data_IF_781564356323
#
_entry.id   IF_781564356323
#
_cell.length_a   1.000
_cell.length_b   1.000
_cell.length_c   1.000
_cell.angle_alpha   90.00
_cell.angle_beta   90.00
_cell.angle_gamma   90.00
#
_symmetry.space_group_name_H-M   'P 1'
#
loop_
_entity.id
_entity.type
_entity.pdbx_description
1 polymer ?
#
# COMPACT_ATOMS: atom_id res chain seq x y z
N UNK A 1 6.30 12.74 -9.37
CA UNK A 1 5.44 11.32 -9.28
C UNK A 1 5.62 11.09 -7.70
N UNK A 2 4.90 10.23 -6.84
CA UNK A 2 4.91 9.51 -5.88
C UNK A 2 5.92 7.93 -6.17
N UNK A 3 7.27 8.56 -5.35
CA UNK A 3 8.24 7.19 -5.72
C UNK A 3 9.48 7.40 -4.32
N UNK A 4 9.69 6.06 -4.36
CA UNK A 4 10.65 6.07 -3.07
C UNK A 4 11.92 7.39 -3.34
N UNK A 5 12.37 7.71 -4.81
CA UNK A 5 13.59 8.98 -4.82
C UNK A 5 12.53 10.43 -4.47
N UNK A 6 11.75 10.18 -5.16
CA UNK A 6 10.69 11.57 -4.18
C UNK A 6 10.64 11.61 -2.91
N UNK A 7 10.38 10.52 -2.58
CA UNK A 7 9.89 10.53 -0.81
C UNK A 7 11.57 11.15 -0.05
N UNK A 8 12.48 10.40 -0.50
CA UNK A 8 13.84 10.95 -0.22
C UNK A 8 14.67 11.93 -0.30
N UNK A 9 14.21 12.28 -1.35
CA UNK A 9 14.19 14.12 -1.94
C UNK A 9 13.80 14.90 -1.01
N UNK A 10 12.14 14.65 -0.29
CA UNK A 10 11.31 15.56 0.91
C UNK A 10 11.67 15.24 2.28
N UNK A 11 12.32 14.06 2.53
CA UNK A 11 12.77 13.62 3.99
C UNK A 11 14.02 14.71 4.05
N UNK A 12 15.22 14.84 3.30
CA UNK A 12 16.28 15.39 2.94
C UNK A 12 15.96 17.22 3.12
N UNK A 13 15.10 17.64 2.82
CA UNK A 13 14.48 18.82 2.53
C UNK A 13 14.03 18.96 4.15
N UNK A 14 13.21 18.04 4.57
CA UNK A 14 12.61 18.24 5.99
C UNK A 14 13.63 17.64 6.90
N UNK A 15 14.44 17.16 6.84
CA UNK A 15 15.89 17.19 7.85
C UNK A 15 16.80 18.66 7.52
N UNK A 16 17.18 18.83 6.75
CA UNK A 16 17.72 20.12 6.74
C UNK A 16 17.03 21.41 7.40
N UNK A 17 16.01 21.92 7.35
CA UNK A 17 14.92 22.92 7.96
C UNK A 17 15.28 22.60 9.54
N UNK A 18 14.91 21.41 9.45
CA UNK A 18 14.80 20.65 11.60
C UNK A 18 16.40 20.91 12.45
N UNK A 19 17.71 20.81 11.01
CA UNK A 19 18.77 21.06 11.59
C UNK A 19 19.00 22.67 11.95
N UNK A 20 18.14 23.57 11.33
CA UNK A 20 17.73 24.48 12.02
C UNK A 20 17.66 25.04 13.06
N UNK A 21 16.85 24.05 13.56
CA UNK A 21 16.32 24.42 15.24
C UNK A 21 15.18 25.40 15.14
N UNK A 22 14.68 25.74 13.95
CA UNK A 22 13.50 26.77 14.36
C UNK A 22 12.33 26.71 14.99
N UNK A 23 12.26 25.39 15.25
CA UNK A 23 10.88 24.96 16.16
C UNK A 23 10.96 25.13 17.44
N UNK A 24 11.92 26.05 18.03
CA UNK A 24 12.29 26.45 19.53
C UNK A 24 11.73 27.69 19.34
N UNK A 25 11.49 28.35 18.48
CA UNK A 25 11.21 29.95 18.04
C UNK A 25 9.14 29.99 18.19
N UNK A 26 9.04 30.74 19.81
CA UNK A 26 7.50 30.73 20.45
C UNK A 26 6.78 31.57 19.13
N UNK A 27 5.85 30.91 18.16
CA UNK A 27 4.93 31.70 17.24
C UNK A 27 3.47 31.30 17.75
N UNK A 28 2.88 30.66 18.94
CA UNK A 28 1.74 30.46 19.48
C UNK A 28 0.82 31.57 19.98
N UNK A 29 1.69 32.87 19.92
CA UNK A 29 1.16 33.74 20.45
C UNK A 29 0.22 34.56 18.98
N UNK A 30 1.11 34.37 17.96
CA UNK A 30 0.43 35.27 16.53
C UNK A 30 -0.55 34.52 16.45
N UNK A 31 -1.55 35.16 15.67
CA UNK A 31 -2.94 34.67 15.42
C UNK A 31 -2.73 33.75 13.58
N UNK A 32 -3.05 32.54 13.72
CA UNK A 32 -3.32 31.64 12.47
C UNK A 32 -3.47 32.24 10.79
N UNK A 33 -3.94 33.32 10.86
CA UNK A 33 -4.15 33.57 9.88
C UNK A 33 -2.86 34.75 9.07
N UNK A 34 -2.39 35.13 10.62
CA UNK A 34 -0.85 36.54 10.16
C UNK A 34 -0.06 35.08 9.51
N UNK A 35 0.16 33.89 10.41
CA UNK A 35 1.08 33.33 10.39
C UNK A 35 1.27 32.83 8.50
N UNK A 36 0.19 32.20 8.41
CA UNK A 36 -0.12 32.11 6.68
C UNK A 36 -0.30 33.05 5.81
N UNK A 37 -0.53 34.37 5.98
CA UNK A 37 -0.52 35.37 5.65
C UNK A 37 1.05 35.48 5.12
N UNK A 38 2.17 35.30 6.30
CA UNK A 38 3.45 35.46 6.31
C UNK A 38 4.00 34.29 5.53
N UNK A 39 3.93 33.14 5.58
CA UNK A 39 4.27 32.16 4.80
C UNK A 39 4.40 32.03 3.54
N UNK A 40 3.13 32.45 3.16
CA UNK A 40 2.25 33.36 1.52
C UNK A 40 3.18 34.33 1.02
N UNK A 41 3.75 35.23 1.50
CA UNK A 41 4.79 35.97 1.31
C UNK A 41 6.39 35.53 1.06
N UNK A 42 6.64 34.69 2.22
CA UNK A 42 7.81 34.01 2.00
C UNK A 42 8.23 33.03 0.53
N UNK A 43 6.90 32.40 0.37
CA UNK A 43 6.52 31.53 -0.81
C UNK A 43 6.42 32.73 -2.25
N UNK A 44 6.26 33.59 -2.20
CA UNK A 44 6.20 34.44 -3.35
C UNK A 44 7.64 35.20 -4.17
N UNK A 45 8.08 35.35 -3.47
CA UNK A 45 9.86 36.21 -3.32
C UNK A 45 10.87 35.15 -3.79
N UNK A 46 11.11 34.82 -5.15
CA UNK A 46 12.35 34.69 -4.89
C UNK A 46 13.54 34.82 -4.19
N UNK A 47 14.18 33.54 -3.89
CA UNK A 47 15.46 33.41 -2.74
C UNK A 47 16.34 34.75 -2.56
N UNK A 48 16.43 35.51 -3.93
CA UNK A 48 17.42 36.53 -3.69
C UNK A 48 16.60 38.00 -3.79
N UNK A 49 15.30 38.18 -4.08
CA UNK A 49 14.50 39.35 -3.43
C UNK A 49 14.87 39.25 -1.93
N UNK A 50 15.29 38.80 -1.09
CA UNK A 50 15.15 38.83 0.25
C UNK A 50 16.29 39.32 0.50
N UNK A 51 17.67 39.47 -0.29
CA UNK A 51 18.34 40.57 0.28
C UNK A 51 18.50 41.94 0.13
N UNK A 52 17.28 42.81 -0.22
CA UNK A 52 16.63 43.79 -0.02
C UNK A 52 15.91 43.96 0.82
N UNK A 53 15.41 43.44 1.92
CA UNK A 53 14.54 43.36 2.85
C UNK A 53 15.08 43.43 3.96
N UNK A 54 14.63 44.22 4.88
CA UNK A 54 14.98 45.09 6.45
C UNK A 54 15.32 43.36 7.23
N UNK A 55 16.07 43.33 8.14
CA UNK A 55 17.05 41.96 8.45
C UNK A 55 16.01 41.51 9.31
N UNK A 56 14.95 42.32 9.88
CA UNK A 56 14.01 42.07 11.13
C UNK A 56 12.63 41.31 10.04
N UNK A 57 12.46 41.97 9.18
CA UNK A 57 11.07 41.26 8.48
C UNK A 57 11.97 40.37 7.48
N UNK A 58 13.09 40.14 6.99
CA UNK A 58 13.43 38.94 6.03
C UNK A 58 13.24 37.94 6.47
N UNK A 59 13.91 38.06 8.16
CA UNK A 59 14.36 36.70 9.28
C UNK A 59 12.58 36.13 9.32
N UNK A 60 11.73 37.40 9.99
CA UNK A 60 10.41 37.25 10.19
C UNK A 60 9.91 35.95 9.58
N UNK A 61 10.15 36.87 7.85
CA UNK A 61 9.39 36.14 6.96
C UNK A 61 9.90 34.45 6.87
N UNK A 62 11.23 34.44 6.70
CA UNK A 62 11.64 33.13 6.05
C UNK A 62 11.60 31.98 7.39
N UNK A 63 11.40 32.46 8.86
CA UNK A 63 11.05 31.27 9.85
C UNK A 63 10.23 30.84 9.87
N UNK A 64 8.99 32.13 9.53
CA UNK A 64 7.42 31.59 9.47
C UNK A 64 7.17 30.64 8.11
N UNK A 65 7.78 30.41 7.09
CA UNK A 65 7.68 30.06 5.85
C UNK A 65 8.21 28.53 5.72
N UNK A 66 9.40 28.63 6.65
CA UNK A 66 9.95 27.29 7.15
C UNK A 66 9.50 26.61 7.94
N UNK A 67 8.59 27.25 8.93
CA UNK A 67 8.00 26.19 9.99
C UNK A 67 7.15 25.58 9.08
N UNK A 68 5.90 26.52 8.33
CA UNK A 68 5.09 26.49 7.50
C UNK A 68 5.52 25.08 6.41
N UNK A 69 6.41 25.77 5.95
CA UNK A 69 7.23 24.55 4.78
C UNK A 69 7.57 23.05 5.23
N UNK A 70 8.15 22.83 7.01
CA UNK A 70 8.06 21.57 7.59
C UNK A 70 6.66 20.94 7.68
N UNK A 71 5.61 21.56 7.98
CA UNK A 71 4.42 20.78 8.06
C UNK A 71 4.22 20.54 6.79
N UNK A 72 4.35 21.14 5.60
CA UNK A 72 3.94 20.34 4.31
C UNK A 72 4.33 19.92 3.34
N UNK A 73 6.09 19.51 3.81
CA UNK A 73 7.07 18.38 3.65
C UNK A 73 6.26 17.50 4.23
N UNK A 74 6.15 17.55 5.57
CA UNK A 74 5.55 16.01 6.44
C UNK A 74 4.10 15.70 5.57
N UNK A 75 2.96 16.17 5.36
CA UNK A 75 1.79 15.82 4.77
C UNK A 75 2.52 15.01 3.57
N UNK A 76 3.15 16.17 2.64
CA UNK A 76 3.82 15.51 1.22
C UNK A 76 4.16 14.27 1.31
N UNK A 77 5.11 13.87 2.49
CA UNK A 77 6.13 12.51 2.79
C UNK A 77 5.02 11.60 2.98
N UNK A 78 4.12 11.62 3.71
CA UNK A 78 2.34 10.48 4.42
C UNK A 78 2.04 10.27 2.76
N UNK A 79 1.21 11.42 1.92
CA UNK A 79 0.67 11.33 0.56
C UNK A 79 1.53 10.69 -0.37
N UNK A 80 2.84 10.39 -0.36
CA UNK A 80 3.64 10.05 -1.18
C UNK A 80 3.76 8.21 -0.73
N UNK A 81 3.60 8.32 0.24
CA UNK A 81 3.66 6.69 1.10
C UNK A 81 2.51 6.32 0.93
N UNK A 82 1.13 6.83 0.90
CA UNK A 82 -0.27 6.38 1.25
C UNK A 82 -0.35 6.00 -0.38
N UNK A 83 0.08 7.11 -1.67
CA UNK A 83 -0.29 6.30 -2.87
C UNK A 83 0.95 5.10 -2.99
N UNK A 84 2.42 5.05 -2.57
CA UNK A 84 2.85 3.92 -2.98
C UNK A 84 2.51 2.18 -2.21
N UNK A 85 1.11 2.94 -1.25
CA UNK A 85 0.63 1.17 -0.55
C UNK A 85 -0.51 0.79 -1.58
N UNK A 86 -0.90 1.86 -1.78
CA UNK A 86 -2.45 2.21 -2.45
C UNK A 86 -2.04 0.99 -3.90
N UNK A 87 -0.75 1.63 -4.46
CA UNK A 87 -0.68 1.02 -6.15
C UNK A 87 0.12 -0.46 -5.73
N UNK A 88 0.86 -0.57 -4.43
CA UNK A 88 1.18 -1.60 -4.15
C UNK A 88 -0.02 -2.89 -4.27
N UNK A 89 -1.15 -2.44 -3.40
CA UNK A 89 -2.43 -2.98 -2.90
C UNK A 89 -2.80 -3.22 -4.03
N UNK A 90 -3.25 -2.52 -5.48
CA UNK A 90 -4.00 -2.84 -6.40
C UNK A 90 -2.97 -3.54 -7.69
N UNK A 91 -1.90 -3.19 -7.61
CA UNK A 91 -1.15 -4.20 -8.59
C UNK A 91 -1.34 -5.64 -7.52
N UNK A 92 -0.96 -6.40 -6.35
CA UNK A 92 -1.76 -7.49 -5.70
C UNK A 92 -2.93 -7.55 -6.27
N UNK A 93 -4.15 -6.81 -6.10
CA UNK A 93 -5.33 -7.08 -6.87
C UNK A 93 -5.29 -7.97 -8.10
N UNK A 94 -4.75 -7.12 -8.76
CA UNK A 94 -4.80 -7.18 -10.34
C UNK A 94 -4.07 -8.42 -10.29
N UNK A 95 -3.02 -8.57 -10.00
CA UNK A 95 -2.42 -10.14 -10.07
C UNK A 95 -2.97 -11.20 -10.22
N UNK A 96 -4.02 -11.01 -8.54
CA UNK A 96 -4.81 -12.08 -8.30
C UNK A 96 -6.23 -12.64 -9.17
N UNK A 97 -6.59 -11.22 -9.79
CA UNK A 97 -7.78 -11.31 -10.25
C UNK A 97 -7.22 -12.08 -12.15
N UNK A 98 -5.77 -11.65 -12.61
CA UNK A 98 -5.71 -12.50 -13.69
C UNK A 98 -5.18 -13.47 -13.44
N UNK A 99 -4.51 -14.34 -12.08
CA UNK A 99 -5.18 -15.47 -11.67
C UNK A 99 -6.16 -16.26 -11.90
N UNK A 100 -6.62 -15.48 -10.91
CA UNK A 100 -8.31 -16.05 -11.37
C UNK A 100 -8.67 -16.30 -12.69
N UNK A 101 -8.55 -15.39 -13.85
CA UNK A 101 -8.94 -15.52 -14.98
C UNK A 101 -8.48 -16.62 -15.98
N UNK A 102 -6.93 -16.76 -15.92
CA UNK A 102 -6.63 -17.82 -16.05
C UNK A 102 -7.09 -19.47 -15.46
N UNK A 103 -7.27 -19.43 -14.44
CA UNK A 103 -7.62 -20.21 -13.81
C UNK A 103 -9.27 -20.92 -13.36
N UNK A 104 -9.78 -19.83 -14.01
CA UNK A 104 -11.34 -19.89 -13.89
C UNK A 104 -12.33 -21.28 -14.32
N UNK A 105 -11.49 -21.28 -15.85
CA UNK A 105 -11.72 -22.46 -16.56
C UNK A 105 -11.72 -23.73 -15.89
N UNK A 106 -10.34 -24.45 -15.56
CA UNK A 106 -9.67 -25.10 -14.66
C UNK A 106 -10.89 -25.77 -13.57
N UNK A 107 -11.07 -24.32 -12.19
CA UNK A 107 -11.55 -23.72 -11.14
C UNK A 107 -13.38 -24.36 -11.38
N UNK A 108 -13.82 -23.96 -12.45
CA UNK A 108 -15.19 -24.41 -13.06
C UNK A 108 -15.39 -26.22 -13.16
N UNK A 109 -14.15 -26.40 -13.61
CA UNK A 109 -14.09 -27.78 -14.13
C UNK A 109 -13.89 -28.66 -13.11
N UNK A 110 -13.64 -28.69 -11.89
CA UNK A 110 -13.31 -28.85 -10.64
C UNK A 110 -14.69 -28.61 -9.81
N UNK A 111 -14.94 -28.02 -9.52
CA UNK A 111 -16.51 -27.44 -9.32
C UNK A 111 -17.64 -28.65 -9.61
N UNK A 112 -17.76 -29.03 -11.15
CA UNK A 112 -18.30 -29.42 -11.83
C UNK A 112 -18.06 -30.98 -11.32
N UNK A 113 -16.80 -31.68 -11.26
CA UNK A 113 -16.10 -32.84 -11.08
C UNK A 113 -16.89 -32.93 -9.47
N UNK A 114 -16.69 -32.26 -8.11
CA UNK A 114 -16.87 -32.21 -6.67
C UNK A 114 -18.24 -32.44 -7.08
N UNK A 115 -18.99 -31.88 -7.55
CA UNK A 115 -20.63 -31.68 -7.50
C UNK A 115 -21.28 -32.97 -7.88
N UNK A 116 -20.51 -33.69 -8.95
CA UNK A 116 -20.94 -34.84 -9.76
C UNK A 116 -20.71 -36.27 -8.53
N UNK A 117 -19.61 -36.29 -7.54
CA UNK A 117 -19.17 -36.66 -6.73
C UNK A 117 -19.89 -36.89 -5.63
N UNK A 118 -20.49 -35.33 -5.33
CA UNK A 118 -21.28 -35.15 -4.02
C UNK A 118 -22.58 -36.05 -4.54
N UNK A 119 -23.23 -35.52 -5.73
CA UNK A 119 -24.36 -36.22 -6.40
C UNK A 119 -24.22 -38.30 -5.81
N UNK A 120 -23.25 -38.76 -6.38
CA UNK A 120 -22.81 -40.22 -6.52
C UNK A 120 -22.58 -40.36 -5.17
N UNK A 121 -21.81 -39.46 -3.42
CA UNK A 121 -22.01 -40.02 -2.51
C UNK A 121 -23.82 -39.72 -1.90
N UNK A 122 -24.33 -38.84 -1.82
CA UNK A 122 -25.54 -38.90 -1.75
C UNK A 122 -26.68 -39.64 -2.27
N UNK A 123 -26.25 -40.23 -3.68
CA UNK A 123 -27.30 -41.45 -3.95
C UNK A 123 -26.75 -42.77 -3.85
N UNK A 124 -25.46 -42.53 -3.07
CA UNK A 124 -25.06 -44.40 -2.37
C UNK A 124 -25.68 -44.53 -1.25
N UNK A 125 -25.48 -42.98 -0.58
CA UNK A 125 -26.02 -43.37 1.27
C UNK A 125 -27.71 -43.67 0.74
N UNK A 126 -28.19 -42.96 -0.01
CA UNK A 126 -29.58 -43.03 -0.41
C UNK A 126 -30.33 -44.71 -0.13
N UNK A 127 -30.13 -45.00 -1.37
CA UNK A 127 -29.80 -46.31 -2.07
C UNK A 127 -28.48 -47.20 -1.28
N UNK A 128 -28.01 -47.02 -0.59
CA UNK A 128 -27.46 -47.85 0.05
C UNK A 128 -26.46 -49.06 -0.38
N UNK A 129 -26.29 -48.40 -1.48
CA UNK A 129 -24.93 -48.85 -2.23
C UNK A 129 -23.61 -48.88 -1.67
N UNK A 130 -22.19 -49.88 -2.26
CA UNK A 130 -21.05 -49.07 -2.06
C UNK A 130 -20.70 -47.87 -3.13
N UNK A 131 -19.95 -47.68 -1.73
CA UNK A 131 -19.81 -46.07 -2.24
C UNK A 131 -18.70 -45.94 -2.78
N UNK A 132 -17.64 -46.94 -3.08
CA UNK A 132 -16.52 -46.93 -4.01
C UNK A 132 -16.96 -47.11 -5.35
N UNK A 133 -18.07 -48.23 -5.72
CA UNK A 133 -18.45 -48.78 -6.82
C UNK A 133 -19.60 -47.68 -7.59
N UNK A 134 -20.10 -46.61 -6.65
CA UNK A 134 -20.58 -45.79 -7.33
C UNK A 134 -19.64 -44.47 -7.68
N UNK A 135 -18.77 -44.06 -7.03
CA UNK A 135 -17.81 -42.90 -7.42
C UNK A 135 -16.77 -43.82 -8.62
N UNK A 136 -16.31 -44.86 -8.80
CA UNK A 136 -15.80 -45.53 -9.74
C UNK A 136 -16.73 -45.29 -11.29
N UNK A 137 -18.08 -44.84 -11.19
CA UNK A 137 -19.51 -45.04 -12.43
C UNK A 137 -18.82 -43.79 -12.62
N UNK A 138 -18.08 -42.44 -11.95
CA UNK A 138 -18.42 -41.22 -12.01
C UNK A 138 -17.04 -40.54 -12.45
N UNK A 139 -15.92 -41.33 -11.84
CA UNK A 139 -14.93 -40.96 -12.20
C UNK A 139 -13.42 -42.36 -12.14
N UNK A 140 -12.72 -42.35 -12.81
CA UNK A 140 -11.83 -43.17 -12.53
C UNK A 140 -10.69 -42.47 -11.69
N UNK A 141 -10.50 -43.51 -10.87
CA UNK A 141 -9.42 -43.59 -9.35
C UNK A 141 -8.04 -42.17 -9.42
N UNK A 142 -7.57 -42.74 -10.52
CA UNK A 142 -6.34 -42.30 -10.74
C UNK A 142 -7.08 -40.58 -11.05
N UNK A 143 -7.60 -40.87 -11.67
CA UNK A 143 -8.08 -39.28 -12.46
C UNK A 143 -8.57 -38.50 -11.24
N UNK A 144 -9.48 -39.28 -10.66
CA UNK A 144 -10.06 -38.24 -9.01
C UNK A 144 -8.85 -37.70 -8.19
N UNK A 145 -7.51 -38.96 -8.00
CA UNK A 145 -6.26 -38.25 -7.40
C UNK A 145 -5.76 -37.07 -8.03
N UNK A 146 -5.59 -37.63 -9.12
CA UNK A 146 -4.90 -35.94 -9.96
C UNK A 146 -5.61 -34.60 -9.63
N UNK A 147 -7.17 -34.85 -9.74
CA UNK A 147 -7.76 -33.95 -10.17
C UNK A 147 -8.22 -33.64 -8.87
N UNK A 148 -7.70 -33.90 -7.31
CA UNK A 148 -7.67 -33.47 -5.98
C UNK A 148 -6.78 -32.91 -5.87
N UNK A 149 -5.31 -33.19 -6.62
CA UNK A 149 -4.21 -32.78 -6.64
C UNK A 149 -3.58 -31.16 -6.96
N UNK A 150 -4.88 -30.83 -8.09
CA UNK A 150 -4.55 -30.11 -9.22
C UNK A 150 -5.83 -28.85 -8.58
N UNK A 151 -6.74 -28.99 -7.59
CA UNK A 151 -7.85 -28.73 -7.01
C UNK A 151 -6.92 -27.49 -6.46
N UNK A 152 -6.06 -28.70 -4.89
CA UNK A 152 -4.88 -28.31 -3.87
C UNK A 152 -4.21 -27.54 -4.68
N UNK A 153 -3.76 -27.25 -5.72
CA UNK A 153 -2.71 -26.14 -6.29
C UNK A 153 -3.45 -24.86 -6.58
N UNK A 154 -4.81 -25.05 -7.38
CA UNK A 154 -5.61 -23.74 -7.69
C UNK A 154 -6.44 -23.33 -6.24
N UNK A 155 -6.57 -23.75 -5.10
CA UNK A 155 -6.90 -23.47 -3.98
C UNK A 155 -5.74 -22.74 -3.33
N UNK A 156 -6.12 -20.96 -3.38
CA UNK A 156 -6.04 -20.09 -2.82
C UNK A 156 -6.30 -19.90 -1.11
N UNK A 157 -5.60 -19.00 -0.30
CA UNK A 157 -5.86 -18.89 1.32
C UNK A 157 -7.66 -18.26 1.38
N UNK A 158 -8.34 -18.95 2.06
CA UNK A 158 -9.68 -18.62 1.88
C UNK A 158 -10.46 -18.12 2.18
N UNK A 159 -9.40 -16.87 2.65
CA UNK A 159 -9.40 -15.39 2.78
C UNK A 159 -9.46 -14.59 1.61
N UNK A 160 -8.84 -15.44 0.45
CA UNK A 160 -8.38 -14.71 -0.65
C UNK A 160 -6.93 -13.21 -0.65
N UNK A 161 -6.61 -13.68 0.27
CA UNK A 161 -5.30 -12.79 0.97
C UNK A 161 -4.37 -12.96 -0.37
N UNK A 162 -3.59 -11.97 -0.96
CA UNK A 162 -3.11 -11.82 -2.00
C UNK A 162 -1.57 -10.98 -1.44
N UNK A 163 -1.23 -10.65 -0.07
CA UNK A 163 -0.29 -10.42 0.02
C UNK A 163 1.13 -11.59 -0.33
N UNK A 164 0.60 -12.91 -0.20
CA UNK A 164 1.77 -13.45 -0.32
C UNK A 164 2.07 -13.21 -2.00
N UNK A 165 1.42 -12.77 -3.14
CA UNK A 165 2.01 -12.15 -4.39
C UNK A 165 2.16 -10.85 -4.19
N UNK A 166 2.48 -10.41 -3.26
CA UNK A 166 3.25 -8.71 -2.86
C UNK A 166 4.91 -9.00 -2.27
N UNK A 167 4.98 -10.43 -1.77
CA UNK A 167 6.65 -10.53 -1.61
C UNK A 167 7.55 -10.35 -2.37
N UNK A 168 7.32 -10.06 -3.15
CA UNK A 168 8.42 -9.99 -4.72
C UNK A 168 8.54 -8.32 -5.00
N UNK A 169 7.10 -7.51 -4.69
CA UNK A 169 6.72 -6.13 -4.76
C UNK A 169 7.50 -5.23 -3.67
N UNK A 170 7.64 -5.62 -2.48
CA UNK A 170 8.41 -5.32 -1.33
C UNK A 170 9.45 -4.58 -1.47
N UNK A 171 10.05 -4.80 -2.18
CA UNK A 171 11.66 -4.19 -1.96
C UNK A 171 11.13 -2.42 -2.37
N UNK A 172 10.06 -2.10 -3.67
CA UNK A 172 10.68 -0.48 -3.31
C UNK A 172 10.06 -0.21 -2.16
N UNK A 173 9.16 -0.51 -1.21
CA UNK A 173 9.14 -0.20 -0.46
C UNK A 173 10.43 0.36 0.91
N UNK A 174 10.65 -0.65 0.82
CA UNK A 174 12.10 -1.55 1.82
C UNK A 174 13.82 -0.14 1.54
N UNK A 175 13.38 0.42 0.10
CA UNK A 175 14.11 2.01 -0.13
C UNK A 175 14.12 2.96 0.65
N UNK A 176 12.57 3.25 1.26
CA UNK A 176 13.04 4.26 1.66
C UNK A 176 11.58 4.07 2.98
N UNK A 177 11.33 3.09 3.55
CA UNK A 177 10.45 2.88 4.93
C UNK A 177 11.12 2.77 5.87
N UNK A 178 13.05 2.75 5.70
CA UNK A 178 13.40 2.50 6.99
C UNK A 178 13.59 4.28 7.37
N UNK A 179 13.79 4.99 6.57
CA UNK A 179 14.22 6.80 6.48
C UNK A 179 12.99 7.16 7.40
N UNK A 180 11.55 6.60 6.19
CA UNK A 180 10.38 7.22 6.98
C UNK A 180 9.77 6.94 8.41
N UNK A 181 10.61 5.70 9.15
CA UNK A 181 10.12 5.41 10.18
C UNK A 181 10.93 6.34 11.08
N UNK A 182 12.72 6.55 10.60
CA UNK A 182 13.50 7.02 11.49
C UNK A 182 13.62 8.35 12.04
N UNK A 183 12.62 9.38 10.62
CA UNK A 183 12.43 10.86 10.39
C UNK A 183 11.23 11.52 11.09
N UNK A 184 10.12 10.71 10.87
CA UNK A 184 8.65 11.19 10.89
C UNK A 184 8.31 10.66 12.63
N UNK A 185 7.54 11.33 13.01
CA UNK A 185 7.31 10.61 14.30
C UNK A 185 5.78 10.06 14.61
N UNK A 186 5.57 9.46 15.47
CA UNK A 186 4.32 8.74 15.24
C UNK A 186 3.94 8.76 16.88
N UNK A 187 2.74 9.30 17.17
CA UNK A 187 2.24 9.63 18.36
C UNK A 187 0.57 9.27 18.04
N UNK A 188 0.41 8.08 19.16
CA UNK A 188 -0.87 7.39 19.89
C UNK A 188 -1.98 7.83 20.09
#
# INVERSE_FOLDING_TARGET
>A
HPSPETFLKIIERLEYIRGMDLETVQISHLHRNRLLQLSRLGSRYEPYAFRDFQENKRYSILTIYLLQLTQELTDKAFEIHDRQILSLLSKGRKAQEEIQKQNGKKLNEKVIHFTNIGQALIKAREEKLDVFKVLESVIEWNTFVSSVEEAQELARPADYDYLDLLQKRFYSLRKYTPTLLRVLEFHS
#
